data_IF_721072051200
#
_entry.id   IF_721072051200
#
_cell.length_a   1.000
_cell.length_b   1.000
_cell.length_c   1.000
_cell.angle_alpha   90.00
_cell.angle_beta   90.00
_cell.angle_gamma   90.00
#
_symmetry.space_group_name_H-M   'P 1'
#
loop_
_entity.id
_entity.type
_entity.pdbx_description
1 polymer ?
#
# COMPACT_ATOMS: atom_id res chain seq x y z
N UNK A 1 -12.48 -24.04 -27.68
CA UNK A 1 -10.88 -24.44 -27.64
C UNK A 1 -10.02 -23.41 -28.71
N UNK A 2 -8.76 -23.30 -27.83
CA UNK A 2 -7.73 -22.95 -28.66
C UNK A 2 -6.36 -23.45 -28.59
N UNK A 3 -6.12 -23.79 -29.77
CA UNK A 3 -5.03 -25.08 -29.82
C UNK A 3 -3.52 -24.24 -29.69
N UNK A 4 -3.64 -23.13 -29.89
CA UNK A 4 -2.05 -22.31 -29.37
C UNK A 4 -2.34 -22.60 -27.78
N UNK A 5 -3.25 -22.37 -26.80
CA UNK A 5 -2.83 -22.22 -25.88
C UNK A 5 -3.12 -24.16 -24.64
N UNK A 6 -3.50 -24.93 -26.01
CA UNK A 6 -3.63 -25.95 -25.76
C UNK A 6 -5.20 -26.13 -24.71
N UNK A 7 -5.95 -25.19 -24.82
CA UNK A 7 -7.25 -25.16 -24.12
C UNK A 7 -8.23 -25.76 -25.33
N UNK A 8 -8.88 -27.11 -24.41
CA UNK A 8 -9.98 -28.15 -25.13
C UNK A 8 -11.16 -27.27 -24.58
N UNK A 9 -11.42 -27.25 -23.84
CA UNK A 9 -12.91 -26.41 -23.13
C UNK A 9 -12.95 -25.54 -22.19
N UNK A 10 -13.33 -24.38 -22.32
CA UNK A 10 -13.75 -23.59 -21.58
C UNK A 10 -15.69 -23.86 -21.35
N UNK A 11 -15.81 -23.72 -19.76
CA UNK A 11 -16.95 -23.65 -19.17
C UNK A 11 -18.00 -22.08 -18.99
N UNK A 12 -18.51 -21.65 -18.67
CA UNK A 12 -19.31 -20.48 -18.41
C UNK A 12 -20.29 -20.12 -17.50
N UNK A 13 -20.38 -19.12 -17.38
CA UNK A 13 -21.57 -19.04 -16.08
C UNK A 13 -22.54 -18.54 -16.92
N UNK A 14 -23.95 -17.74 -16.08
CA UNK A 14 -24.72 -16.71 -16.61
C UNK A 14 -23.98 -15.61 -17.07
N UNK A 15 -23.08 -14.52 -16.69
CA UNK A 15 -22.60 -13.27 -16.85
C UNK A 15 -21.55 -13.93 -18.46
N UNK A 16 -21.56 -14.90 -18.62
CA UNK A 16 -20.62 -15.18 -19.44
C UNK A 16 -19.09 -15.11 -19.02
N UNK A 17 -18.83 -15.28 -17.61
CA UNK A 17 -17.24 -15.36 -16.88
C UNK A 17 -16.84 -17.03 -16.87
N UNK A 18 -15.74 -16.96 -17.34
CA UNK A 18 -15.55 -18.58 -17.61
C UNK A 18 -15.22 -19.07 -16.09
N UNK A 19 -15.91 -20.61 -15.87
CA UNK A 19 -15.71 -20.90 -14.81
C UNK A 19 -14.71 -22.28 -14.21
N UNK A 20 -14.69 -22.31 -15.75
CA UNK A 20 -13.62 -23.56 -15.81
C UNK A 20 -13.20 -23.69 -17.08
N UNK A 21 -11.36 -23.58 -17.22
CA UNK A 21 -10.60 -23.95 -18.64
C UNK A 21 -10.00 -25.08 -18.14
N UNK A 22 -10.07 -26.05 -19.15
CA UNK A 22 -9.09 -27.71 -19.27
C UNK A 22 -8.47 -27.29 -20.20
N UNK A 23 -6.88 -28.40 -20.31
CA UNK A 23 -6.01 -27.53 -21.39
C UNK A 23 -6.33 -29.64 -21.16
N UNK A 24 -5.43 -29.56 -22.76
CA UNK A 24 -5.31 -31.19 -23.31
C UNK A 24 -4.64 -31.98 -22.24
N UNK A 25 -3.33 -31.30 -21.50
CA UNK A 25 -2.30 -32.28 -20.93
C UNK A 25 -1.99 -31.38 -19.63
N UNK A 26 -1.72 -30.36 -19.34
CA UNK A 26 -1.67 -29.48 -17.94
C UNK A 26 -2.43 -29.26 -17.30
N UNK A 27 -3.64 -29.85 -17.43
CA UNK A 27 -4.30 -29.51 -16.30
C UNK A 27 -6.05 -28.93 -16.78
N UNK A 28 -6.38 -28.04 -15.09
CA UNK A 28 -7.04 -27.37 -15.69
C UNK A 28 -7.50 -25.79 -14.30
N UNK A 29 -8.24 -25.21 -14.85
CA UNK A 29 -8.54 -23.80 -13.67
C UNK A 29 -9.33 -23.56 -13.30
N UNK A 30 -9.75 -23.39 -12.65
CA UNK A 30 -11.08 -23.32 -11.81
C UNK A 30 -11.41 -22.15 -11.35
N UNK A 31 -12.49 -21.15 -11.09
CA UNK A 31 -12.94 -19.87 -11.07
C UNK A 31 -14.35 -20.00 -10.06
N UNK A 32 -14.08 -19.36 -9.14
CA UNK A 32 -15.65 -19.03 -8.14
C UNK A 32 -15.89 -17.69 -8.20
N UNK A 33 -17.10 -16.99 -8.38
CA UNK A 33 -17.80 -15.89 -8.56
C UNK A 33 -18.63 -15.87 -7.92
N UNK A 34 -18.75 -14.34 -6.87
CA UNK A 34 -19.93 -14.36 -6.37
C UNK A 34 -21.24 -13.81 -6.95
N UNK A 35 -22.19 -13.49 -6.40
CA UNK A 35 -23.81 -13.20 -7.63
C UNK A 35 -23.70 -11.93 -8.66
N UNK A 36 -22.81 -10.93 -8.15
CA UNK A 36 -21.90 -9.66 -8.88
C UNK A 36 -21.19 -9.68 -9.59
N UNK A 37 -20.51 -11.62 -10.16
CA UNK A 37 -19.73 -11.22 -11.35
C UNK A 37 -17.80 -11.13 -10.82
N UNK A 38 -17.74 -11.10 -9.36
CA UNK A 38 -16.67 -11.15 -8.66
C UNK A 38 -16.03 -12.16 -8.44
N UNK A 39 -14.83 -12.35 -8.82
CA UNK A 39 -14.00 -13.31 -8.74
C UNK A 39 -13.60 -13.44 -7.01
N UNK A 40 -13.98 -14.58 -6.32
CA UNK A 40 -13.66 -14.95 -5.17
C UNK A 40 -12.56 -15.99 -4.92
N UNK A 41 -12.28 -16.72 -5.66
CA UNK A 41 -11.73 -17.97 -5.26
C UNK A 41 -10.84 -18.67 -7.06
N UNK A 42 -9.60 -18.82 -7.08
CA UNK A 42 -9.13 -19.65 -8.53
C UNK A 42 -9.07 -20.89 -8.12
N UNK A 43 -8.88 -22.18 -8.68
CA UNK A 43 -8.05 -23.15 -8.23
C UNK A 43 -7.00 -24.02 -9.62
N UNK A 44 -6.16 -23.70 -9.67
CA UNK A 44 -5.07 -24.56 -10.37
C UNK A 44 -5.16 -25.51 -10.26
N UNK A 45 -5.59 -26.59 -10.95
CA UNK A 45 -5.18 -28.18 -10.89
C UNK A 45 -4.21 -28.16 -12.28
N UNK A 46 -2.95 -28.19 -11.64
CA UNK A 46 -1.97 -28.99 -12.93
C UNK A 46 -1.75 -30.19 -12.58
N UNK A 47 -1.28 -31.05 -13.70
CA UNK A 47 -1.54 -32.23 -13.80
C UNK A 47 -0.30 -33.23 -13.02
N UNK A 48 -0.56 -33.92 -12.08
CA UNK A 48 0.99 -34.65 -11.11
C UNK A 48 1.30 -33.81 -10.30
N UNK A 49 0.94 -31.84 -9.88
CA UNK A 49 1.20 -31.18 -8.86
C UNK A 49 -0.15 -31.13 -7.65
N UNK A 50 -0.12 -31.08 -6.48
CA UNK A 50 -1.28 -30.53 -5.58
C UNK A 50 -1.39 -29.25 -6.17
N UNK A 51 -2.85 -28.98 -5.94
CA UNK A 51 -4.12 -28.16 -6.52
C UNK A 51 -3.23 -26.82 -5.54
N UNK A 52 -2.94 -25.50 -6.14
CA UNK A 52 -3.05 -24.34 -5.33
C UNK A 52 -4.57 -23.64 -5.50
N UNK A 53 -4.84 -23.37 -4.42
CA UNK A 53 -6.49 -22.36 -4.21
C UNK A 53 -5.93 -21.25 -3.88
N UNK A 54 -5.94 -20.19 -4.64
CA UNK A 54 -5.81 -18.67 -4.68
C UNK A 54 -7.09 -17.93 -4.06
N UNK A 55 -7.76 -17.75 -3.14
CA UNK A 55 -8.53 -16.86 -2.62
C UNK A 55 -8.70 -15.33 -1.92
N UNK A 56 -9.41 -14.70 -3.08
CA UNK A 56 -9.45 -13.39 -3.13
C UNK A 56 -10.35 -12.38 -2.11
N UNK A 57 -9.75 -11.95 -1.24
CA UNK A 57 -10.60 -11.06 0.32
C UNK A 57 -10.45 -9.43 0.31
N UNK A 58 -11.05 -8.50 -0.47
CA UNK A 58 -10.63 -6.80 -0.17
C UNK A 58 -9.34 -6.88 -0.60
N UNK A 59 -8.69 -7.53 -1.67
CA UNK A 59 -7.33 -7.17 -2.22
C UNK A 59 -6.54 -8.24 -1.38
N UNK A 60 -6.94 -8.51 -0.39
CA UNK A 60 -5.96 -9.72 0.07
C UNK A 60 -6.05 -11.30 -0.85
N UNK A 61 -5.05 -11.32 -1.36
CA UNK A 61 -4.80 -12.84 -2.00
C UNK A 61 -4.10 -14.04 -0.91
N UNK A 62 -4.46 -14.92 -0.91
CA UNK A 62 -4.08 -15.87 -0.06
C UNK A 62 -3.97 -17.28 -1.31
N UNK A 63 -2.99 -18.11 -1.05
CA UNK A 63 -2.79 -19.41 -1.56
C UNK A 63 -2.83 -20.36 -0.23
N UNK A 64 -3.40 -21.61 -0.88
CA UNK A 64 -3.80 -22.33 0.27
C UNK A 64 -4.09 -22.01 1.68
N UNK A 65 -5.13 -20.99 1.84
CA UNK A 65 -5.21 -20.53 3.11
C UNK A 65 -4.08 -19.54 3.61
N UNK A 66 -2.79 -19.41 2.94
CA UNK A 66 -1.67 -18.75 3.40
C UNK A 66 -2.05 -17.50 3.09
N UNK A 67 -1.35 -16.22 3.29
CA UNK A 67 -1.30 -15.04 3.21
C UNK A 67 -0.18 -14.78 2.15
N UNK A 68 -0.68 -14.28 0.70
CA UNK A 68 0.00 -14.05 0.02
C UNK A 68 0.97 -12.49 -0.39
N UNK A 69 0.25 -12.07 -0.27
CA UNK A 69 0.27 -10.38 -0.05
C UNK A 69 -1.16 -9.30 0.11
N UNK A 70 -0.94 -8.78 0.19
CA UNK A 70 -2.24 -7.28 0.46
C UNK A 70 -1.80 -5.65 -0.55
N UNK A 71 -2.66 -5.67 -0.99
CA UNK A 71 -2.04 -3.95 -1.98
C UNK A 71 -1.91 -3.07 -1.48
N UNK A 72 -1.00 -2.05 -1.24
CA UNK A 72 -1.19 -0.60 -0.69
C UNK A 72 -1.67 0.60 -1.52
N UNK A 73 -1.22 1.77 -1.41
CA UNK A 73 -1.47 2.96 -2.37
C UNK A 73 -0.05 3.00 -3.38
N UNK A 74 1.22 2.58 -2.77
CA UNK A 74 2.30 2.70 -3.47
C UNK A 74 2.74 1.62 -3.89
N UNK A 75 2.20 0.48 -3.88
CA UNK A 75 2.33 -1.44 -4.55
C UNK A 75 1.69 -2.39 -3.71
N UNK A 76 2.23 -2.93 -2.29
CA UNK A 76 1.97 -4.09 -2.22
C UNK A 76 2.68 -4.48 -0.87
N UNK A 77 2.20 -5.40 0.33
CA UNK A 77 3.02 -5.63 1.42
C UNK A 77 3.54 -7.44 1.37
N UNK A 78 3.95 -8.42 1.12
CA UNK A 78 4.06 -9.87 1.25
C UNK A 78 4.97 -9.90 2.54
N UNK A 79 4.36 -10.96 3.38
CA UNK A 79 4.54 -11.74 4.42
C UNK A 79 6.31 -12.25 4.68
N UNK A 80 7.17 -11.89 5.34
CA UNK A 80 8.43 -12.34 5.50
C UNK A 80 8.93 -12.74 7.13
N UNK A 81 8.20 -14.36 7.32
CA UNK A 81 8.56 -14.85 8.39
C UNK A 81 7.19 -14.38 9.37
N UNK A 82 7.43 -13.88 10.87
CA UNK A 82 6.89 -13.23 11.31
C UNK A 82 6.71 -11.39 11.63
N UNK A 83 7.16 -11.01 10.32
CA UNK A 83 7.56 -9.80 9.83
C UNK A 83 6.85 -9.37 7.81
N UNK A 84 6.47 -8.23 7.76
CA UNK A 84 6.09 -7.79 6.73
C UNK A 84 6.93 -7.05 5.82
N UNK A 85 7.27 -7.35 4.44
CA UNK A 85 7.93 -6.85 3.43
C UNK A 85 7.22 -5.90 2.57
N UNK A 86 7.75 -4.42 2.56
CA UNK A 86 6.71 -3.94 1.54
C UNK A 86 7.80 -3.40 0.17
N UNK A 87 6.62 -3.34 -0.96
CA UNK A 87 7.36 -3.38 -2.16
C UNK A 87 6.90 -2.46 -3.24
N UNK A 88 7.15 -1.09 -3.25
CA UNK A 88 6.16 -0.26 -4.20
C UNK A 88 6.74 -0.09 -5.63
N UNK A 89 6.02 0.52 -5.86
CA UNK A 89 5.78 0.33 -7.44
C UNK A 89 6.08 1.55 -8.55
N UNK A 90 6.41 1.20 -9.15
CA UNK A 90 6.19 2.87 -10.25
C UNK A 90 5.57 2.25 -11.58
N UNK A 91 4.53 3.44 -11.58
CA UNK A 91 3.39 3.38 -12.57
C UNK A 91 3.86 3.74 -13.97
N UNK A 92 3.24 3.72 -14.82
CA UNK A 92 3.54 4.52 -16.26
C UNK A 92 2.04 5.50 -16.22
N UNK A 93 1.63 6.01 -17.32
CA UNK A 93 0.57 7.16 -17.09
C UNK A 93 -1.16 6.26 -17.41
N UNK A 94 -0.97 4.75 -17.52
CA UNK A 94 -1.99 3.96 -17.51
C UNK A 94 -1.99 3.37 -16.77
N UNK A 95 -1.27 3.50 -15.59
CA UNK A 95 -0.90 2.93 -14.40
C UNK A 95 -0.73 1.20 -14.46
N UNK A 96 0.30 1.03 -15.63
CA UNK A 96 0.73 -0.09 -15.68
C UNK A 96 2.34 -0.54 -14.76
N UNK A 97 2.29 -1.25 -14.14
CA UNK A 97 3.40 -1.41 -12.97
C UNK A 97 4.89 -1.79 -13.94
N UNK A 98 5.41 -0.68 -14.14
CA UNK A 98 6.94 -0.57 -15.01
C UNK A 98 8.25 -1.27 -14.10
N UNK A 99 8.11 -1.16 -12.88
CA UNK A 99 9.05 -1.59 -11.97
C UNK A 99 8.17 -1.84 -10.41
N UNK A 100 8.80 -2.53 -10.11
CA UNK A 100 8.79 -2.82 -8.46
C UNK A 100 10.19 -3.04 -7.71
N UNK A 101 10.11 -2.57 -6.65
CA UNK A 101 11.29 -2.14 -5.77
C UNK A 101 11.38 -2.37 -4.37
N UNK A 102 12.19 -2.86 -3.32
CA UNK A 102 11.76 -2.68 -1.84
C UNK A 102 12.63 -0.92 -1.37
N UNK A 103 12.27 -0.89 0.18
CA UNK A 103 12.41 -0.12 0.82
C UNK A 103 13.73 0.59 0.59
N UNK A 104 14.70 -0.21 0.30
CA UNK A 104 16.26 -0.18 0.03
C UNK A 104 16.63 0.55 -2.20
N UNK A 105 15.25 0.12 -2.52
CA UNK A 105 15.69 0.95 -3.99
C UNK A 105 16.24 -0.78 -4.80
N UNK A 106 16.47 -1.34 -4.31
CA UNK A 106 16.32 -2.85 -5.22
C UNK A 106 15.50 -3.02 -6.05
N UNK A 107 15.63 -3.26 -7.06
CA UNK A 107 14.94 -4.01 -8.23
C UNK A 107 14.44 -5.75 -8.01
N UNK A 108 12.95 -5.65 -7.61
CA UNK A 108 12.47 -6.92 -7.72
C UNK A 108 11.99 -7.06 -8.75
N UNK A 109 11.68 -6.72 -9.61
CA UNK A 109 10.87 -6.97 -10.90
C UNK A 109 10.39 -5.66 -12.01
N UNK A 110 11.26 -5.80 -13.57
CA UNK A 110 10.99 -5.04 -13.96
C UNK A 110 9.80 -5.69 -15.47
N UNK A 111 8.97 -4.82 -16.06
CA UNK A 111 7.71 -5.58 -16.37
C UNK A 111 7.80 -4.29 -17.43
N UNK A 112 7.69 -4.80 -18.90
CA UNK A 112 7.52 -3.46 -19.91
C UNK A 112 6.63 -4.40 -21.25
N UNK A 113 5.84 -3.59 -21.07
CA UNK A 113 4.47 -3.92 -21.97
C UNK A 113 4.70 -3.12 -23.75
N UNK A 114 4.26 -4.26 -24.78
CA UNK A 114 3.42 -4.03 -25.99
C UNK A 114 2.54 -3.02 -25.60
N UNK A 115 2.03 -2.04 -26.71
CA UNK A 115 0.31 -1.09 -26.72
C UNK A 115 -0.63 -1.95 -26.56
N UNK A 116 -1.02 -3.23 -26.73
CA UNK A 116 -1.82 -4.35 -25.85
C UNK A 116 -1.44 -5.32 -24.93
N UNK A 117 -0.94 -4.33 -24.21
CA UNK A 117 -0.47 -5.22 -22.71
C UNK A 117 0.35 -6.65 -22.30
N UNK A 118 0.82 -6.96 -23.71
CA UNK A 118 2.13 -7.99 -24.34
C UNK A 118 2.94 -7.88 -23.33
N UNK A 119 3.57 -8.57 -22.38
CA UNK A 119 5.40 -7.94 -21.70
C UNK A 119 5.78 -8.27 -22.90
N UNK A 120 7.21 -7.56 -23.05
CA UNK A 120 8.41 -7.85 -23.86
C UNK A 120 9.37 -8.68 -22.93
N UNK A 121 10.37 -9.06 -23.70
CA UNK A 121 11.32 -9.67 -22.86
C UNK A 121 12.56 -9.30 -23.56
N UNK A 122 13.37 -9.64 -22.60
CA UNK A 122 15.13 -9.11 -23.34
C UNK A 122 15.81 -7.58 -22.38
N UNK A 123 14.56 -7.14 -20.86
CA UNK A 123 15.31 -6.82 -20.02
C UNK A 123 15.35 -7.31 -18.77
N UNK A 124 15.62 -6.31 -17.58
CA UNK A 124 15.94 -6.76 -16.56
C UNK A 124 15.27 -8.24 -15.88
N UNK A 125 15.76 -9.22 -15.73
CA UNK A 125 15.18 -10.68 -15.06
C UNK A 125 15.12 -10.82 -14.42
N UNK A 126 15.55 -10.13 -13.11
CA UNK A 126 15.57 -10.16 -11.79
C UNK A 126 14.30 -10.36 -11.42
N UNK A 127 13.89 -11.25 -10.83
CA UNK A 127 12.63 -11.69 -9.72
C UNK A 127 13.15 -12.20 -8.49
N UNK A 128 12.67 -11.37 -7.75
CA UNK A 128 12.59 -11.36 -6.22
C UNK A 128 11.74 -11.34 -5.74
N UNK A 129 11.25 -12.29 -4.33
CA UNK A 129 10.26 -12.05 -3.21
C UNK A 129 8.90 -12.72 -3.68
N UNK A 130 7.35 -12.87 -3.79
CA UNK A 130 6.31 -12.64 -4.33
C UNK A 130 6.28 -12.11 -5.72
N UNK A 131 6.35 -13.08 -6.48
CA UNK A 131 5.91 -12.51 -7.97
C UNK A 131 4.43 -11.76 -7.54
N UNK A 132 4.50 -10.57 -8.08
CA UNK A 132 2.90 -9.58 -7.97
C UNK A 132 2.34 -9.69 -9.27
N UNK A 133 1.24 -10.45 -9.62
CA UNK A 133 0.52 -10.94 -11.18
C UNK A 133 -0.29 -9.73 -11.63
N UNK A 134 -0.34 -8.75 -10.85
CA UNK A 134 -1.00 -7.53 -11.07
C UNK A 134 0.04 -6.55 -11.62
N UNK A 135 -0.11 -6.49 -13.45
CA UNK A 135 0.97 -6.21 -13.95
C UNK A 135 0.21 -4.79 -15.10
N UNK A 136 -0.64 -4.70 -16.17
CA UNK A 136 -1.03 -4.32 -17.48
C UNK A 136 -2.49 -3.73 -16.85
N UNK A 137 -2.58 -2.39 -16.53
CA UNK A 137 -3.38 -2.06 -16.10
C UNK A 137 -3.83 -1.83 -14.23
N UNK A 138 -2.93 -2.18 -13.75
CA UNK A 138 -3.23 -3.63 -12.07
C UNK A 138 -4.22 -4.62 -12.05
N UNK A 139 -4.05 -4.93 -13.56
CA UNK A 139 -5.01 -6.41 -13.65
C UNK A 139 -4.21 -7.36 -13.34
N UNK A 140 -4.71 -8.33 -12.82
CA UNK A 140 -3.96 -9.86 -12.55
C UNK A 140 -4.05 -10.77 -13.57
N UNK A 141 -2.63 -11.05 -14.03
CA UNK A 141 -1.94 -11.60 -15.11
C UNK A 141 -1.86 -13.67 -14.65
N UNK A 142 -3.01 -14.29 -15.07
CA UNK A 142 -3.30 -15.70 -15.17
C UNK A 142 -2.19 -16.13 -16.48
N UNK A 143 -1.23 -16.32 -15.68
CA UNK A 143 0.01 -17.12 -16.52
C UNK A 143 0.21 -18.84 -16.51
N UNK A 144 -0.67 -18.77 -15.69
CA UNK A 144 -1.18 -20.66 -15.26
C UNK A 144 -1.48 -21.56 -16.45
N UNK A 145 -0.32 -22.66 -15.97
CA UNK A 145 -0.51 -23.64 -16.93
C UNK A 145 -0.36 -22.86 -18.64
N UNK A 146 -0.04 -21.50 -18.83
CA UNK A 146 0.55 -21.17 -20.22
C UNK A 146 -0.91 -20.17 -20.65
N UNK A 147 -2.06 -19.93 -19.96
CA UNK A 147 -2.99 -19.46 -19.82
C UNK A 147 -2.83 -18.02 -20.68
N UNK A 148 -2.21 -16.68 -19.79
CA UNK A 148 -1.49 -15.48 -20.10
C UNK A 148 -2.74 -14.51 -20.60
N UNK A 149 -3.67 -14.51 -19.28
CA UNK A 149 -5.09 -13.56 -20.00
C UNK A 149 -4.72 -12.66 -18.70
N UNK A 150 -5.25 -11.59 -18.87
CA UNK A 150 -5.57 -10.82 -18.22
C UNK A 150 -7.13 -10.59 -17.56
N UNK A 151 -7.29 -10.36 -16.13
CA UNK A 151 -8.24 -10.50 -15.14
C UNK A 151 -8.70 -9.25 -15.13
N UNK A 152 -9.98 -8.38 -16.13
CA UNK A 152 -10.59 -7.32 -15.84
C UNK A 152 -12.16 -7.12 -15.03
N UNK A 153 -12.09 -8.45 -14.17
CA UNK A 153 -13.64 -8.68 -13.70
C UNK A 153 -14.70 -9.14 -14.28
N UNK A 154 -15.08 -8.20 -15.25
CA UNK A 154 -15.97 -8.15 -15.86
C UNK A 154 -16.29 -9.25 -17.29
N UNK A 155 -14.89 -9.38 -17.76
CA UNK A 155 -14.43 -9.79 -18.99
C UNK A 155 -12.76 -10.53 -18.58
N UNK A 156 -12.19 -11.44 -19.48
CA UNK A 156 -10.76 -11.98 -19.59
C UNK A 156 -10.23 -11.45 -20.70
N UNK A 157 -8.50 -10.81 -20.73
CA UNK A 157 -8.36 -10.09 -22.08
C UNK A 157 -7.11 -11.03 -22.55
N UNK A 158 -6.94 -11.19 -23.44
CA UNK A 158 -5.71 -11.73 -24.17
C UNK A 158 -4.87 -10.83 -24.38
N UNK A 159 -3.73 -10.60 -23.59
CA UNK A 159 -2.79 -9.61 -24.61
C UNK A 159 -1.92 -9.60 -25.77
N UNK A 160 -1.62 -10.82 -26.02
CA UNK A 160 -1.01 -11.77 -27.47
C UNK A 160 -2.10 -11.16 -28.68
N UNK A 161 -3.41 -11.72 -28.34
CA UNK A 161 -4.14 -11.05 -29.27
C UNK A 161 -4.94 -9.92 -29.50
N UNK A 162 -4.25 -8.80 -28.55
CA UNK A 162 -5.02 -7.12 -28.29
C UNK A 162 -6.67 -7.42 -28.14
N UNK A 163 -7.22 -8.46 -27.69
CA UNK A 163 -8.86 -8.71 -27.52
C UNK A 163 -9.47 -9.18 -26.20
N UNK A 164 -10.58 -9.20 -26.48
CA UNK A 164 -11.54 -9.55 -25.01
C UNK A 164 -11.68 -11.72 -25.55
N UNK A 165 -11.91 -12.07 -24.70
CA UNK A 165 -12.28 -13.66 -24.94
C UNK A 165 -13.48 -13.54 -24.95
N UNK A 166 -14.50 -12.43 -24.06
CA UNK A 166 -15.40 -12.46 -24.18
C UNK A 166 -16.72 -11.43 -24.60
N UNK A 167 -17.90 -11.76 -24.74
CA UNK A 167 -18.31 -10.58 -25.24
C UNK A 167 -18.91 -8.97 -24.29
N UNK A 168 -18.66 -7.87 -24.56
CA UNK A 168 -18.74 -6.92 -23.68
C UNK A 168 -20.22 -7.15 -23.52
N UNK A 169 -20.72 -6.90 -22.06
CA UNK A 169 -22.13 -7.00 -21.13
C UNK A 169 -22.66 -5.46 -21.89
N UNK A 170 -22.07 -4.31 -22.27
CA UNK A 170 -22.44 -3.27 -22.55
C UNK A 170 -22.42 -2.95 -23.78
N UNK A 171 -22.23 -4.07 -24.89
CA UNK A 171 -22.18 -4.31 -26.32
C UNK A 171 -22.86 -3.49 -27.45
N UNK A 172 -24.16 -3.49 -26.82
CA UNK A 172 -25.15 -2.70 -27.40
C UNK A 172 -25.13 -0.67 -27.11
N UNK A 173 -24.41 -0.71 -26.33
CA UNK A 173 -24.08 1.10 -26.10
C UNK A 173 -23.01 1.63 -27.33
N UNK A 174 -22.19 0.58 -27.62
CA UNK A 174 -21.27 0.39 -28.31
C UNK A 174 -21.03 -0.58 -30.14
N UNK A 175 -22.64 0.35 -30.70
CA UNK A 175 -22.47 -0.31 -31.91
C UNK A 175 -21.57 -0.31 -33.04
N UNK A 176 -20.89 0.61 -32.68
CA UNK A 176 -19.46 0.75 -33.75
C UNK A 176 -18.58 -0.09 -33.64
N UNK A 177 -18.47 -0.76 -33.18
CA UNK A 177 -16.97 -1.37 -32.38
C UNK A 177 -17.58 -2.97 -32.29
N UNK A 178 -16.78 -3.74 -32.38
CA UNK A 178 -16.83 -5.24 -32.08
C UNK A 178 -16.75 -5.46 -30.58
N UNK A 179 -18.19 -5.82 -30.07
CA UNK A 179 -17.73 -6.51 -29.12
C UNK A 179 -17.03 -7.28 -27.98
N UNK A 180 -15.45 -7.35 -29.25
CA UNK A 180 -14.41 -7.93 -28.29
C UNK A 180 -13.16 -7.08 -28.96
N UNK A 181 -13.63 -5.79 -29.44
CA UNK A 181 -12.47 -4.67 -29.17
C UNK A 181 -12.42 -4.21 -27.66
N UNK A 182 -10.55 -3.98 -27.67
CA UNK A 182 -10.06 -3.12 -26.30
C UNK A 182 -9.81 -2.27 -26.71
N UNK A 183 -10.10 -1.36 -26.08
CA UNK A 183 -9.49 0.11 -25.85
C UNK A 183 -9.87 1.19 -26.95
N UNK A 184 -10.81 0.67 -27.66
CA UNK A 184 -11.14 1.40 -28.85
C UNK A 184 -10.13 1.12 -30.33
N UNK A 185 -9.65 0.28 -30.13
CA UNK A 185 -8.56 0.28 -30.35
C UNK A 185 -7.08 0.96 -30.61
N UNK A 186 -6.83 1.87 -29.03
CA UNK A 186 -6.44 2.42 -29.05
C UNK A 186 -5.62 2.57 -27.71
N UNK A 187 -5.04 1.60 -27.31
CA UNK A 187 -4.92 0.66 -25.99
C UNK A 187 -3.37 2.14 -25.43
N UNK A 188 -3.27 3.18 -26.19
CA UNK A 188 -1.62 3.89 -25.35
C UNK A 188 -2.68 4.95 -24.96
N UNK A 189 -3.64 5.13 -25.05
CA UNK A 189 -4.85 6.62 -24.76
C UNK A 189 -6.01 6.09 -23.79
N UNK A 190 -6.66 5.18 -24.37
CA UNK A 190 -7.76 4.33 -23.63
C UNK A 190 -7.35 3.00 -23.22
N UNK A 191 -8.41 2.85 -21.59
CA UNK A 191 -7.90 1.73 -20.79
C UNK A 191 -9.82 1.23 -20.50
N UNK A 192 -9.95 -0.27 -20.22
CA UNK A 192 -10.84 -0.36 -19.69
C UNK A 192 -10.85 -1.02 -18.20
N UNK A 193 -11.76 0.32 -17.47
CA UNK A 193 -11.23 -0.33 -15.73
C UNK A 193 -11.90 -1.76 -15.22
N UNK A 194 -13.38 -2.07 -15.60
CA UNK A 194 -13.96 -3.05 -15.10
C UNK A 194 -14.14 -4.03 -16.08
N UNK A 195 -14.05 -4.29 -17.34
CA UNK A 195 -14.46 -5.07 -18.87
C UNK A 195 -15.42 -4.27 -19.27
N UNK A 196 -16.27 -3.67 -18.99
CA UNK A 196 -17.56 -3.32 -19.55
C UNK A 196 -17.37 -1.88 -20.47
N UNK A 197 -16.53 -1.17 -19.95
CA UNK A 197 -16.38 0.28 -21.17
C UNK A 197 -14.97 0.75 -20.99
N UNK A 198 -14.43 1.13 -22.25
CA UNK A 198 -13.43 1.81 -22.37
C UNK A 198 -13.62 3.26 -22.04
N UNK A 199 -12.61 3.98 -21.59
CA UNK A 199 -12.29 5.07 -20.58
C UNK A 199 -10.84 5.66 -21.36
N UNK A 200 -11.05 7.18 -21.00
CA UNK A 200 -9.37 7.81 -21.29
C UNK A 200 -8.84 7.24 -19.80
N UNK A 201 -7.27 7.04 -20.66
CA UNK A 201 -6.81 6.06 -19.27
C UNK A 201 -5.39 7.24 -18.53
N UNK A 202 -5.75 8.33 -19.41
CA UNK A 202 -5.26 9.81 -18.56
C UNK A 202 -5.78 9.64 -16.96
N UNK A 203 -5.06 9.16 -16.07
CA UNK A 203 -5.09 9.62 -14.56
C UNK A 203 -4.76 11.32 -14.17
N UNK A 204 -5.76 12.15 -13.77
CA UNK A 204 -5.83 13.53 -13.68
C UNK A 204 -6.65 14.08 -14.44
N UNK A 205 -6.07 15.16 -15.18
CA UNK A 205 -6.30 15.98 -16.46
C UNK A 205 -6.66 15.63 -18.19
N UNK A 206 -7.80 15.35 -18.58
CA UNK A 206 -8.03 14.94 -19.98
C UNK A 206 -8.11 16.30 -20.95
N UNK A 207 -8.49 16.00 -21.99
CA UNK A 207 -8.81 17.04 -22.86
C UNK A 207 -10.60 16.52 -23.72
N UNK A 208 -11.83 16.89 -22.96
CA UNK A 208 -12.84 16.52 -23.62
C UNK A 208 -13.16 17.56 -25.03
N UNK A 209 -13.06 16.47 -26.02
CA UNK A 209 -12.83 16.84 -27.39
C UNK A 209 -14.43 17.38 -28.14
N UNK A 210 -16.02 17.31 -27.15
CA UNK A 210 -16.80 17.86 -27.57
C UNK A 210 -17.22 19.40 -27.36
N UNK A 211 -16.47 19.40 -26.05
CA UNK A 211 -16.43 20.43 -25.08
C UNK A 211 -15.45 22.01 -25.67
N UNK A 212 -14.35 21.10 -26.22
CA UNK A 212 -12.96 21.83 -26.23
C UNK A 212 -11.96 22.13 -25.30
N UNK A 213 -12.08 21.66 -24.20
CA UNK A 213 -11.56 21.73 -23.15
C UNK A 213 -10.88 21.16 -22.09
N UNK A 214 -9.97 21.27 -21.09
CA UNK A 214 -9.09 20.09 -20.59
C UNK A 214 -10.02 19.94 -19.12
N UNK A 215 -10.49 18.80 -18.75
CA UNK A 215 -10.83 18.43 -17.23
C UNK A 215 -10.33 17.30 -16.69
N UNK A 216 -10.75 18.08 -15.23
CA UNK A 216 -9.81 17.13 -14.34
C UNK A 216 -11.37 15.51 -14.08
N UNK A 217 -10.39 14.34 -14.47
CA UNK A 217 -11.55 13.09 -14.22
C UNK A 217 -11.73 13.37 -12.55
N UNK A 218 -11.60 13.60 -12.04
CA UNK A 218 -11.88 12.80 -10.50
C UNK A 218 -13.04 13.94 -9.92
N UNK A 219 -13.15 15.14 -10.02
CA UNK A 219 -13.73 16.32 -10.10
C UNK A 219 -15.04 16.91 -11.21
N UNK A 220 -14.59 16.35 -12.39
CA UNK A 220 -15.31 17.02 -13.53
C UNK A 220 -14.88 18.60 -14.15
N UNK A 221 -14.00 19.19 -12.82
CA UNK A 221 -13.69 20.57 -13.56
C UNK A 221 -12.64 20.77 -14.43
N UNK A 222 -12.91 22.10 -15.24
CA UNK A 222 -12.32 22.55 -16.19
C UNK A 222 -11.03 22.94 -16.07
N UNK A 223 -9.94 22.71 -16.12
CA UNK A 223 -8.52 23.07 -16.06
C UNK A 223 -7.64 23.71 -17.36
N UNK A 224 -6.65 24.41 -16.86
CA UNK A 224 -6.14 25.18 -18.15
C UNK A 224 -4.94 24.09 -18.56
N UNK A 225 -4.60 24.22 -20.40
CA UNK A 225 -3.77 23.18 -20.91
C UNK A 225 -2.34 23.09 -19.65
N UNK A 226 -1.84 24.45 -19.19
CA UNK A 226 -0.84 24.34 -18.53
C UNK A 226 -1.08 22.72 -16.90
N UNK A 227 -2.04 22.97 -16.52
CA UNK A 227 -2.54 22.50 -15.21
C UNK A 227 -2.86 21.03 -16.08
N UNK A 228 -3.18 20.71 -16.76
CA UNK A 228 -3.14 19.84 -17.83
C UNK A 228 -2.12 18.82 -17.96
N UNK A 229 -1.35 19.81 -18.35
CA UNK A 229 0.36 19.20 -18.76
C UNK A 229 1.10 18.91 -17.14
N UNK A 230 1.34 19.81 -16.21
CA UNK A 230 1.52 19.67 -14.82
C UNK A 230 0.67 18.28 -14.73
N UNK A 231 -0.37 17.76 -14.49
CA UNK A 231 -0.80 16.99 -13.90
C UNK A 231 -0.22 15.30 -14.31
N UNK A 232 0.28 15.40 -16.20
CA UNK A 232 1.02 14.56 -16.47
C UNK A 232 2.45 14.72 -15.99
N UNK A 233 3.05 15.52 -15.38
CA UNK A 233 3.91 15.41 -15.24
C UNK A 233 4.53 15.71 -13.63
N UNK A 234 3.75 16.14 -13.06
CA UNK A 234 3.79 15.68 -11.36
C UNK A 234 2.94 14.59 -10.72
N UNK A 235 3.44 13.27 -10.09
CA UNK A 235 3.10 12.27 -9.35
C UNK A 235 2.00 13.89 -8.53
N UNK A 236 0.91 14.04 -7.96
CA UNK A 236 0.08 14.13 -7.53
C UNK A 236 -0.23 13.31 -6.28
N UNK A 237 0.57 14.16 -5.24
CA UNK A 237 0.57 13.72 -3.82
C UNK A 237 -1.30 14.14 -3.20
N UNK A 238 -2.27 14.00 -3.94
CA UNK A 238 -3.59 14.09 -3.51
C UNK A 238 -3.81 12.66 -2.51
N UNK A 239 -3.25 13.51 -1.24
CA UNK A 239 -4.13 12.69 -0.09
C UNK A 239 -5.88 13.11 -0.25
N UNK A 240 -6.32 12.81 -1.19
CA UNK A 240 -7.77 13.10 -1.11
C UNK A 240 -8.14 11.74 0.06
N UNK A 241 -8.85 12.17 0.93
CA UNK A 241 -10.00 11.31 1.75
C UNK A 241 -10.89 10.51 0.72
N UNK A 242 -11.04 8.77 1.00
CA UNK A 242 -11.60 8.31 0.00
C UNK A 242 -13.50 9.28 -0.16
N UNK A 243 -14.00 9.14 -1.38
CA UNK A 243 -14.71 9.43 -1.48
C UNK A 243 -16.36 9.46 -0.61
N UNK A 244 -16.22 10.71 0.16
CA UNK A 244 -17.70 10.56 0.72
C UNK A 244 -19.23 10.38 0.22
N UNK A 245 -19.33 9.73 -0.76
CA UNK A 245 -20.30 9.00 -1.34
C UNK A 245 -20.77 7.88 -0.02
N UNK A 246 -21.58 8.15 0.91
CA UNK A 246 -22.31 6.66 1.87
C UNK A 246 -22.75 5.64 0.89
N UNK A 247 -22.21 4.47 0.87
CA UNK A 247 -22.65 3.38 0.95
C UNK A 247 -23.44 2.67 1.95
N UNK A 248 -25.11 3.13 1.77
CA UNK A 248 -26.05 2.15 1.93
C UNK A 248 -26.56 1.09 2.04
N UNK A 249 -25.22 0.02 2.40
CA UNK A 249 -25.69 -1.79 2.14
C UNK A 249 -24.55 -2.38 2.89
N UNK A 250 -24.21 -2.09 4.04
CA UNK A 250 -23.52 -2.70 5.04
C UNK A 250 -24.27 -3.25 6.17
N UNK A 251 -25.56 -3.56 6.30
CA UNK A 251 -26.76 -3.86 6.72
C UNK A 251 -27.08 -5.35 6.79
N UNK A 252 -26.58 -6.32 5.74
CA UNK A 252 -27.35 -7.34 5.33
C UNK A 252 -26.12 -8.65 5.19
N UNK A 253 -25.13 -8.30 5.65
CA UNK A 253 -23.96 -9.45 5.66
C UNK A 253 -23.55 -10.00 7.84
N UNK A 254 -24.94 -10.43 7.75
CA UNK A 254 -24.79 -10.73 8.76
C UNK A 254 -26.17 -11.73 9.36
N UNK A 255 -26.27 -12.87 8.43
CA UNK A 255 -27.31 -13.83 8.28
C UNK A 255 -26.81 -15.10 7.23
N UNK A 256 -26.16 -15.81 7.61
CA UNK A 256 -26.05 -17.50 7.55
C UNK A 256 -25.18 -18.40 7.80
N UNK A 257 -25.19 -18.62 8.88
CA UNK A 257 -26.07 -19.77 9.75
C UNK A 257 -24.70 -20.77 10.30
N UNK A 258 -24.60 -21.45 11.05
CA UNK A 258 -25.42 -21.91 12.69
C UNK A 258 -24.32 -21.17 13.77
N UNK A 259 -25.09 -21.36 15.12
CA UNK A 259 -25.01 -21.13 16.32
C UNK A 259 -24.44 -22.36 17.19
N UNK A 260 -23.57 -22.56 17.97
CA UNK A 260 -23.90 -23.00 19.09
C UNK A 260 -23.22 -22.12 20.31
N UNK A 261 -24.42 -22.04 21.26
CA UNK A 261 -24.56 -21.63 22.86
C UNK A 261 -23.95 -20.31 23.64
N UNK A 262 -25.01 -19.21 22.78
CA UNK A 262 -24.66 -18.06 24.21
C UNK A 262 -25.87 -17.21 23.50
N UNK A 263 -26.82 -16.75 24.65
CA UNK A 263 -28.02 -15.94 24.54
C UNK A 263 -27.18 -14.20 24.48
N UNK A 264 -27.27 -13.44 24.15
CA UNK A 264 -26.95 -12.27 24.00
C UNK A 264 -28.14 -11.44 24.20
N UNK A 265 -27.74 -10.47 25.40
CA UNK A 265 -28.76 -9.46 26.25
C UNK A 265 -28.63 -8.36 25.25
N UNK A 266 -30.19 -7.86 25.34
CA UNK A 266 -30.36 -6.62 23.74
C UNK A 266 -29.92 -5.30 24.48
N UNK A 267 -28.98 -5.20 25.46
CA UNK A 267 -28.59 -3.61 26.09
C UNK A 267 -27.60 -3.18 25.90
N UNK A 268 -26.41 -3.84 25.26
CA UNK A 268 -25.14 -3.27 24.75
C UNK A 268 -25.04 -2.65 23.40
N UNK A 269 -25.05 -1.09 24.31
CA UNK A 269 -24.91 0.03 22.59
C UNK A 269 -23.34 -0.03 22.05
N UNK A 270 -22.76 -0.54 21.08
CA UNK A 270 -21.69 -0.55 20.36
C UNK A 270 -21.61 0.93 19.92
N UNK A 271 -20.52 1.79 20.24
CA UNK A 271 -19.92 2.82 19.79
C UNK A 271 -18.82 2.45 18.84
N UNK A 272 -18.83 3.82 17.81
CA UNK A 272 -17.50 3.97 17.24
C UNK A 272 -16.23 3.61 17.30
N UNK A 273 -15.78 2.80 17.14
CA UNK A 273 -14.78 2.08 17.33
C UNK A 273 -14.18 0.46 17.86
N UNK A 274 -15.55 -0.32 17.62
CA UNK A 274 -15.23 -1.94 17.22
C UNK A 274 -15.62 -2.30 16.37
N UNK A 275 -14.52 -2.59 15.89
CA UNK A 275 -14.21 -3.78 14.44
C UNK A 275 -13.23 -5.00 14.67
N UNK A 276 -13.89 -5.72 15.41
CA UNK A 276 -13.44 -7.23 14.72
C UNK A 276 -12.04 -7.40 14.79
N UNK A 277 -11.64 -8.37 15.88
CA UNK A 277 -10.65 -9.58 15.75
C UNK A 277 -11.46 -10.46 15.47
N UNK A 278 -11.27 -11.50 13.97
CA UNK A 278 -11.42 -12.36 13.85
C UNK A 278 -10.44 -13.50 14.46
N UNK A 279 -10.69 -13.93 15.52
CA UNK A 279 -9.82 -15.19 15.91
C UNK A 279 -10.50 -16.33 15.40
N UNK A 280 -9.15 -17.08 14.55
CA UNK A 280 -9.18 -18.23 14.45
C UNK A 280 -8.86 -19.34 15.30
N UNK A 281 -10.09 -20.42 15.90
CA UNK A 281 -9.13 -20.99 16.74
C UNK A 281 -8.78 -22.85 16.12
N UNK A 282 -6.98 -22.58 16.42
CA UNK A 282 -6.63 -23.77 16.34
C UNK A 282 -6.70 -24.45 17.58
N UNK A 283 -7.11 -25.75 17.25
CA UNK A 283 -7.04 -26.93 18.69
C UNK A 283 -6.01 -27.39 18.75
N UNK A 284 -5.77 -27.49 20.05
CA UNK A 284 -4.45 -27.56 20.75
C UNK A 284 -2.95 -27.06 21.08
N UNK A 285 -2.66 -26.35 21.84
CA UNK A 285 -1.46 -26.02 21.44
C UNK A 285 -1.50 -24.17 22.07
N UNK A 286 -1.46 -23.92 23.00
CA UNK A 286 -1.61 -22.43 23.48
C UNK A 286 0.16 -21.60 23.13
N UNK A 287 -0.32 -20.53 22.03
CA UNK A 287 0.83 -19.83 21.97
C UNK A 287 0.19 -18.00 22.19
N UNK A 288 0.38 -17.96 23.43
CA UNK A 288 -0.48 -16.14 23.95
C UNK A 288 0.28 -15.30 22.87
N UNK A 289 -0.09 -14.54 22.19
CA UNK A 289 0.44 -13.52 21.50
C UNK A 289 -0.71 -12.49 21.90
N UNK A 290 -0.04 -11.40 22.40
CA UNK A 290 -1.07 -10.05 22.89
C UNK A 290 -1.29 -10.10 24.76
N UNK A 291 0.03 -9.45 25.04
CA UNK A 291 -0.64 -8.56 26.13
C UNK A 291 -0.06 -7.44 26.42
N UNK A 292 -0.56 -6.46 26.52
CA UNK A 292 0.05 -5.05 26.58
C UNK A 292 -1.45 -4.38 27.60
N UNK A 293 -0.99 -4.21 29.00
CA UNK A 293 -1.26 -3.08 30.10
C UNK A 293 -2.85 -3.42 30.40
N UNK A 294 -3.14 -3.45 31.50
CA UNK A 294 -2.52 -3.35 33.02
C UNK A 294 -3.60 -4.20 34.19
N UNK A 295 -2.51 -4.81 34.87
CA UNK A 295 -2.77 -4.84 36.45
C UNK A 295 -1.51 -5.85 37.30
N UNK A 296 -1.14 -5.62 37.95
CA UNK A 296 0.02 -6.22 38.90
C UNK A 296 -0.64 -6.56 40.05
N UNK A 297 -1.70 -7.87 39.45
CA UNK A 297 -1.56 -9.02 41.21
C UNK A 297 -1.36 -10.61 40.40
N UNK A 298 0.22 -10.69 40.45
CA UNK A 298 -0.15 -12.17 41.27
C UNK A 298 1.37 -12.87 41.11
N UNK A 299 2.10 -13.02 41.96
CA UNK A 299 3.12 -13.61 42.38
C UNK A 299 3.35 -15.08 41.96
N UNK A 300 4.21 -15.58 40.93
CA UNK A 300 5.08 -16.88 41.48
C UNK A 300 5.72 -17.01 40.39
N UNK A 301 7.14 -16.96 40.19
CA UNK A 301 7.99 -17.66 41.47
C UNK A 301 8.95 -18.98 40.34
N UNK A 302 10.02 -18.38 40.39
CA UNK A 302 11.52 -19.41 40.22
C UNK A 302 11.91 -20.29 39.23
N UNK A 303 12.95 -19.84 38.89
CA UNK A 303 14.09 -20.19 38.07
C UNK A 303 14.15 -21.55 36.81
N UNK A 304 15.12 -21.51 36.03
CA UNK A 304 15.87 -22.30 35.45
C UNK A 304 16.46 -21.95 33.93
N UNK A 305 18.17 -22.39 34.46
CA UNK A 305 18.99 -21.68 33.62
C UNK A 305 19.31 -22.53 32.72
N UNK A 306 19.63 -21.85 31.10
CA UNK A 306 20.32 -22.72 30.40
C UNK A 306 21.27 -21.13 29.65
N UNK A 307 22.52 -21.60 30.02
CA UNK A 307 23.33 -20.35 29.19
C UNK A 307 23.80 -20.90 27.71
N UNK A 308 24.30 -19.59 26.77
CA UNK A 308 25.58 -19.93 26.08
C UNK A 308 24.70 -20.34 24.12
N UNK A 309 24.74 -18.98 23.50
CA UNK A 309 25.38 -18.50 22.49
C UNK A 309 25.49 -17.14 22.27
N UNK A 310 26.61 -16.55 22.10
CA UNK A 310 27.34 -15.84 22.04
C UNK A 310 27.04 -15.36 20.12
N UNK A 311 26.31 -14.59 19.72
CA UNK A 311 26.21 -14.50 18.29
C UNK A 311 26.71 -12.62 18.41
N UNK A 312 27.34 -11.88 17.72
CA UNK A 312 28.19 -11.12 17.72
C UNK A 312 26.80 -9.77 17.56
N UNK A 313 26.49 -8.97 18.44
CA UNK A 313 25.68 -7.38 17.85
C UNK A 313 26.28 -7.02 16.68
N UNK A 314 25.43 -7.40 15.99
CA UNK A 314 25.26 -5.73 14.72
C UNK A 314 23.90 -5.18 15.54
N UNK A 315 24.05 -3.77 16.20
CA UNK A 315 23.51 -2.67 16.35
C UNK A 315 22.50 -2.67 15.59
N UNK A 316 21.05 -3.25 15.79
CA UNK A 316 19.42 -2.48 15.05
C UNK A 316 19.61 -0.58 15.58
N UNK A 317 20.06 -0.04 15.01
CA UNK A 317 19.38 1.60 14.87
C UNK A 317 18.06 1.28 15.15
N UNK A 318 17.36 1.70 16.79
CA UNK A 318 16.00 1.80 17.09
C UNK A 318 15.13 2.87 16.09
N UNK A 319 13.89 2.85 16.12
CA UNK A 319 12.77 3.90 15.84
C UNK A 319 13.53 5.20 15.74
N UNK A 320 14.43 5.75 16.45
CA UNK A 320 14.84 7.33 16.62
C UNK A 320 16.09 7.36 16.28
N UNK A 321 16.93 6.35 15.52
CA UNK A 321 18.49 6.44 15.17
C UNK A 321 19.40 5.82 16.34
N UNK A 322 19.19 5.04 17.45
CA UNK A 322 19.66 5.17 18.70
C UNK A 322 19.40 5.72 19.87
N UNK A 323 18.70 6.76 19.78
CA UNK A 323 18.00 7.85 20.91
C UNK A 323 16.68 6.89 21.42
N UNK A 324 17.28 5.58 22.35
CA UNK A 324 16.37 4.99 23.33
C UNK A 324 15.52 5.64 24.31
N UNK A 325 15.82 6.74 24.62
CA UNK A 325 14.88 7.79 25.65
C UNK A 325 13.84 8.31 24.94
N UNK A 326 13.93 8.91 23.78
CA UNK A 326 13.05 9.40 22.33
C UNK A 326 12.16 8.32 22.39
N UNK A 327 12.57 6.73 21.72
CA UNK A 327 11.77 6.00 22.10
C UNK A 327 10.70 6.07 22.86
N UNK A 328 10.53 5.92 24.21
CA UNK A 328 10.06 5.81 25.40
C UNK A 328 9.02 6.96 25.56
N UNK A 329 9.32 7.97 25.11
CA UNK A 329 8.52 9.19 25.58
C UNK A 329 7.82 9.46 24.16
N UNK A 330 8.28 9.57 22.86
CA UNK A 330 7.96 9.98 21.91
C UNK A 330 8.08 11.81 21.71
N UNK A 331 6.97 11.96 20.64
CA UNK A 331 7.33 13.57 20.25
C UNK A 331 6.30 13.90 20.66
N UNK A 332 6.19 15.18 21.36
CA UNK A 332 5.22 15.82 22.55
C UNK A 332 5.27 17.36 22.28
N UNK A 333 4.38 18.13 22.43
CA UNK A 333 4.84 19.95 23.08
C UNK A 333 6.02 19.88 24.20
N UNK A 334 6.61 20.84 23.96
CA UNK A 334 7.81 21.07 25.48
C UNK A 334 7.01 21.03 26.50
N UNK A 335 5.98 21.75 26.45
CA UNK A 335 5.49 22.03 27.73
C UNK A 335 4.72 20.61 28.66
N UNK A 336 4.46 19.65 27.64
CA UNK A 336 3.68 18.42 27.95
C UNK A 336 5.09 17.48 28.26
N UNK A 337 6.35 17.24 27.72
CA UNK A 337 7.39 16.71 27.68
C UNK A 337 7.86 17.11 29.10
N UNK A 338 8.48 18.71 28.98
CA UNK A 338 8.65 19.00 30.40
C UNK A 338 8.48 18.64 32.00
N UNK A 339 6.90 18.66 31.71
CA UNK A 339 5.85 17.82 33.01
C UNK A 339 6.13 16.72 33.17
N UNK A 340 6.41 15.62 31.95
CA UNK A 340 6.65 14.28 31.87
C UNK A 340 7.65 13.89 33.07
N UNK A 341 9.35 14.82 32.11
CA UNK A 341 10.61 14.31 32.36
C UNK A 341 11.14 14.81 34.30
N UNK A 342 9.94 15.51 34.45
CA UNK A 342 10.42 16.52 35.86
C UNK A 342 10.93 15.25 37.21
N UNK A 343 12.00 15.50 37.43
CA UNK A 343 12.28 14.61 38.43
C UNK A 343 13.26 13.11 38.22
N UNK A 344 12.91 13.16 36.82
CA UNK A 344 13.78 11.94 36.09
C UNK A 344 15.05 12.17 35.40
N UNK A 345 16.08 13.01 35.89
CA UNK A 345 17.27 13.52 34.98
C UNK A 345 17.18 13.42 33.31
N UNK A 346 16.55 13.87 32.48
CA UNK A 346 16.35 13.78 31.15
C UNK A 346 16.25 15.19 30.68
N UNK A 347 16.33 15.85 29.62
CA UNK A 347 15.39 16.98 28.93
C UNK A 347 15.29 16.77 27.98
N UNK A 348 14.60 17.56 27.81
CA UNK A 348 13.53 18.10 26.58
C UNK A 348 13.81 18.71 25.89
N UNK A 349 14.29 18.13 24.37
CA UNK A 349 14.81 19.18 23.31
C UNK A 349 14.16 19.04 22.55
N UNK A 350 13.83 20.62 22.17
CA UNK A 350 13.42 21.38 20.69
C UNK A 350 13.82 20.67 19.90
N UNK A 351 12.77 19.91 19.18
CA UNK A 351 13.09 19.58 17.60
C UNK A 351 13.67 20.62 16.63
N UNK A 352 12.94 22.03 16.46
CA UNK A 352 13.66 23.21 16.04
C UNK A 352 14.53 24.25 17.41
N UNK A 353 15.15 24.72 17.24
CA UNK A 353 15.54 25.33 18.37
C UNK A 353 14.94 26.73 18.57
N UNK A 354 14.41 26.87 20.38
CA UNK A 354 13.38 27.85 20.47
C UNK A 354 13.71 29.37 20.29
N UNK A 355 14.68 29.64 20.07
CA UNK A 355 14.99 30.80 19.04
C UNK A 355 14.40 31.07 17.87
N UNK A 356 14.18 30.11 17.29
CA UNK A 356 13.22 30.28 16.16
C UNK A 356 11.57 30.18 16.52
N UNK A 357 11.37 30.42 17.13
CA UNK A 357 10.06 30.33 17.47
C UNK A 357 8.97 31.49 17.02
N UNK A 358 9.57 32.78 17.25
CA UNK A 358 9.34 33.90 16.66
C UNK A 358 9.29 34.21 14.86
N UNK A 359 10.80 33.48 14.74
CA UNK A 359 10.44 33.22 12.73
C UNK A 359 9.30 32.23 12.49
N UNK A 360 8.96 30.89 12.94
CA UNK A 360 7.77 30.56 13.21
C UNK A 360 6.58 30.66 13.52
N UNK A 361 5.91 31.37 14.22
CA UNK A 361 4.57 31.91 14.36
C UNK A 361 4.45 31.17 15.38
N UNK A 362 5.18 30.43 16.13
CA UNK A 362 4.74 29.20 16.97
C UNK A 362 5.36 30.09 18.60
N UNK A 363 4.59 29.27 19.46
CA UNK A 363 5.13 29.65 20.95
C UNK A 363 5.97 28.55 21.05
N UNK A 364 6.83 28.55 22.08
CA UNK A 364 8.53 27.78 22.86
C UNK A 364 7.78 26.44 23.80
N UNK A 365 6.13 26.67 24.09
CA UNK A 365 5.99 25.70 24.72
C UNK A 365 5.20 24.63 23.79
N UNK A 366 4.34 25.17 22.85
CA UNK A 366 4.08 24.04 21.73
C UNK A 366 4.53 23.85 21.08
N UNK A 367 6.20 24.01 20.71
CA UNK A 367 7.31 23.51 19.78
C UNK A 367 7.27 22.09 20.02
N UNK A 368 7.25 20.70 18.71
CA UNK A 368 7.69 19.47 19.19
C UNK A 368 9.41 19.35 19.53
N UNK A 369 9.51 18.80 20.86
CA UNK A 369 10.41 18.11 21.28
C UNK A 369 10.13 16.77 21.57
N UNK A 370 11.74 16.07 21.61
CA UNK A 370 11.98 14.98 22.31
C UNK A 370 12.61 14.61 23.88
N UNK A 371 12.71 13.70 24.52
CA UNK A 371 13.26 13.39 25.68
C UNK A 371 14.55 12.82 25.04
N UNK A 372 15.97 13.60 25.46
CA UNK A 372 17.03 13.15 25.44
C UNK A 372 18.07 12.81 26.92
N UNK A 373 18.92 12.71 26.67
CA UNK A 373 19.58 12.56 27.94
C UNK A 373 21.02 14.23 27.94
N UNK A 374 21.05 14.26 29.18
CA UNK A 374 22.22 15.63 29.00
C UNK A 374 23.14 15.77 27.96
N UNK A 375 23.51 14.23 27.93
CA UNK A 375 24.76 14.41 26.53
C UNK A 375 24.41 14.38 25.15
N UNK A 376 23.16 13.88 24.82
CA UNK A 376 22.50 13.84 23.80
C UNK A 376 21.70 15.20 23.59
N UNK A 377 21.20 15.83 24.60
CA UNK A 377 20.86 17.23 24.04
C UNK A 377 21.73 18.19 23.94
N UNK A 378 23.04 18.15 24.56
CA UNK A 378 24.06 18.70 23.84
C UNK A 378 25.15 18.51 22.36
N UNK A 379 24.75 17.26 21.92
CA UNK A 379 25.28 16.92 20.41
C UNK A 379 23.86 17.76 19.44
N UNK A 380 23.00 17.69 19.65
CA UNK A 380 21.84 18.39 19.23
C UNK A 380 21.76 20.02 18.65
N UNK A 381 22.24 20.51 20.26
CA UNK A 381 21.84 22.32 20.44
C UNK A 381 23.81 21.76 19.79
N UNK A 382 24.72 21.59 19.42
CA UNK A 382 26.01 21.64 18.93
C UNK A 382 25.83 21.83 17.44
N UNK A 383 24.89 21.14 16.78
CA UNK A 383 24.42 20.52 15.49
C UNK A 383 23.67 21.88 15.21
N UNK A 384 22.76 22.37 16.08
CA UNK A 384 22.19 23.43 15.51
C UNK A 384 22.96 24.58 15.53
N UNK A 385 23.96 24.74 15.85
CA UNK A 385 24.43 26.18 16.02
C UNK A 385 25.57 26.17 15.10
N UNK A 386 25.74 24.74 14.82
CA UNK A 386 26.94 24.76 13.87
C UNK A 386 26.31 25.21 11.76
N UNK A 387 24.89 24.64 11.83
CA UNK A 387 24.15 25.37 10.90
C UNK A 387 23.92 26.50 10.59
N UNK A 388 23.15 26.96 11.97
CA UNK A 388 22.56 28.55 11.77
C UNK A 388 23.36 29.18 13.26
N UNK A 389 23.98 29.85 13.21
CA UNK A 389 24.66 30.59 14.28
C UNK A 389 24.29 31.66 15.24
N UNK A 390 24.97 32.29 15.94
CA UNK A 390 24.37 33.23 17.31
C UNK A 390 25.46 34.32 16.09
N UNK A 391 24.91 35.86 16.34
CA UNK A 391 25.68 36.93 16.04
C UNK A 391 27.01 37.31 16.06
N UNK A 392 27.97 36.81 14.95
CA UNK A 392 29.48 36.94 15.47
C UNK A 392 30.10 35.67 15.39
N UNK A 393 29.17 34.46 14.86
CA UNK A 393 29.70 33.22 14.70
C UNK A 393 30.22 32.80 13.61
N UNK A 394 31.02 31.95 13.35
CA UNK A 394 31.58 31.32 12.19
C UNK A 394 31.04 30.85 11.35
N UNK A 395 29.48 30.74 11.60
CA UNK A 395 28.40 30.32 10.53
C UNK A 395 27.94 30.76 9.58
N UNK A 396 27.56 30.97 7.99
CA UNK A 396 27.19 31.10 7.24
C UNK A 396 25.72 31.96 6.94
N UNK A 397 24.95 31.58 8.00
CA UNK A 397 23.58 32.26 8.53
C UNK A 397 23.38 32.29 9.92
N UNK A 398 23.37 33.43 10.39
CA UNK A 398 22.90 34.11 11.48
C UNK A 398 21.50 33.90 12.06
N UNK A 399 20.88 33.60 13.17
CA UNK A 399 20.12 33.58 14.32
C UNK A 399 19.06 34.96 13.31
N UNK A 400 19.70 36.33 13.16
CA UNK A 400 18.44 36.97 13.14
C UNK A 400 18.37 36.60 11.63
N UNK A 401 18.65 36.68 10.87
CA UNK A 401 18.44 36.81 8.93
C UNK A 401 18.23 35.27 8.49
N UNK A 402 18.15 34.59 9.48
CA UNK A 402 17.14 33.08 9.18
C UNK A 402 15.27 32.90 8.59
N UNK A 403 15.41 32.65 7.38
CA UNK A 403 14.30 32.40 6.89
C UNK A 403 13.28 30.99 7.38
N UNK A 404 11.82 31.24 7.46
CA UNK A 404 11.45 29.80 7.74
C UNK A 404 12.25 28.73 6.66
N UNK A 405 12.64 29.08 5.43
CA UNK A 405 12.95 27.41 4.59
C UNK A 405 14.50 27.12 4.83
N UNK A 406 14.94 28.12 5.36
CA UNK A 406 16.70 27.96 6.05
C UNK A 406 16.74 26.94 7.18
N UNK A 407 15.66 27.43 8.00
CA UNK A 407 15.73 26.85 9.45
C UNK A 407 14.78 25.63 8.83
N UNK A 408 14.51 25.18 8.25
CA UNK A 408 13.50 23.70 7.58
C UNK A 408 14.42 22.91 7.10
N UNK A 409 15.75 23.69 5.88
CA UNK A 409 16.81 22.77 5.38
C UNK A 409 17.79 22.36 6.14
N UNK A 410 17.91 23.30 7.57
CA UNK A 410 18.82 23.18 8.73
C UNK A 410 18.36 22.05 9.06
N UNK A 411 17.20 21.83 9.62
CA UNK A 411 16.48 20.77 9.94
C UNK A 411 16.58 19.44 9.57
N UNK A 412 16.18 19.45 8.25
CA UNK A 412 16.83 18.26 7.30
C UNK A 412 18.01 17.95 7.26
N UNK A 413 19.03 18.43 7.41
CA UNK A 413 20.90 18.16 7.99
C UNK A 413 20.66 17.79 9.25
N UNK A 414 20.43 18.61 9.77
CA UNK A 414 21.19 17.93 11.28
C UNK A 414 19.68 16.39 11.83
N UNK A 415 18.42 16.29 11.13
CA UNK A 415 17.68 15.23 11.97
C UNK A 415 17.78 14.18 10.18
N UNK A 416 18.74 14.25 9.07
CA UNK A 416 19.00 13.10 8.10
C UNK A 416 18.95 11.79 8.52
N UNK A 417 19.56 11.49 9.79
CA UNK A 417 19.53 9.87 10.32
C UNK A 417 18.10 9.74 11.25
N UNK A 418 17.26 10.45 11.59
CA UNK A 418 16.24 10.06 12.40
C UNK A 418 15.00 10.80 11.39
N UNK A 419 14.66 9.86 10.78
CA UNK A 419 13.36 10.15 9.79
C UNK A 419 11.73 10.57 10.43
N UNK A 420 11.90 9.90 12.04
CA UNK A 420 10.78 9.92 12.56
C UNK A 420 10.62 11.86 13.21
N UNK A 421 12.01 12.15 13.58
CA UNK A 421 11.82 13.55 13.56
C UNK A 421 11.47 14.38 12.07
N UNK A 422 12.02 14.04 11.48
CA UNK A 422 11.68 14.94 9.93
C UNK A 422 10.03 15.07 9.77
N UNK A 423 9.69 13.99 9.83
CA UNK A 423 8.18 13.37 9.30
C UNK A 423 7.06 14.30 10.43
N UNK A 424 7.69 14.45 11.73
CA UNK A 424 6.88 15.39 12.51
C UNK A 424 7.18 16.80 12.74
N UNK A 425 8.13 16.89 11.69
CA UNK A 425 8.50 18.68 11.02
C UNK A 425 7.24 18.46 10.13
N UNK A 426 7.31 17.42 9.23
CA UNK A 426 6.11 17.76 7.91
C UNK A 426 7.49 18.52 6.99
N UNK A 427 8.87 17.25 7.04
CA UNK A 427 9.87 17.67 6.32
C UNK A 427 10.48 16.76 5.65
#
# INVERSE_FOLDING_TARGET
>A
KDNNKNITVITYNHLNLPTKITFATTGSIVYIYNATGQKVQKIVNETGKAAITTDYLGGYQYDNALLKFFPTAEGYVEPSGSSYKYVYQYKDHLGNVRLSYDKTLAIKEESNFYPFGLKQEGYNNVKSGVENKYKFNGKELQDELGLGFYDYGMRNYDPALGRWMNIDPLAEKMRRYSPYTYALDSPVFFVDPDGMQAEAGQSGNYYDWDEKQYKNKDTGATVTAEEAIASHSSESDDGGDPPKKKPGLFKQFLLAVPVLGATIDSSDKMGEGDYLGAALSFGAGVMDLFTLGTANKYKTGTAGVIAGVEVAAAEQAGKYGGLSVAEKYGIKSYSALKTLLKGKGLQAHHLIEQRFAGTLGVTPGSMSSIAVTAEEHQIFTNAWRAEIGYEGSKATTTTLEASKTQIYSAAKRIYKDYPQILKALGL
#
